data_IF_002051003000
#
_entry.id   IF_002051003000
#
_cell.length_a   1.000
_cell.length_b   1.000
_cell.length_c   1.000
_cell.angle_alpha   90.00
_cell.angle_beta   90.00
_cell.angle_gamma   90.00
#
_symmetry.space_group_name_H-M   'P 1'
#
loop_
_entity.id
_entity.type
_entity.pdbx_description
1 polymer ?
#
# COMPACT_ATOMS: atom_id res chain seq x y z
N UNK A 1 26.99 -3.46 5.53
CA UNK A 1 26.82 -2.50 4.96
C UNK A 1 25.42 -2.86 3.96
N UNK A 2 24.76 -1.50 4.27
CA UNK A 2 23.51 -1.30 3.44
C UNK A 2 23.18 -1.53 1.91
N UNK A 3 23.01 -2.60 1.21
CA UNK A 3 22.88 -2.58 0.27
C UNK A 3 21.84 -1.82 -0.80
N UNK A 4 21.11 -0.91 0.11
CA UNK A 4 20.30 -0.22 -0.29
C UNK A 4 20.82 1.61 -0.96
N UNK A 5 21.78 1.60 -0.77
CA UNK A 5 22.63 2.72 -0.84
C UNK A 5 22.88 3.06 -2.37
N UNK A 6 21.92 3.37 -3.68
CA UNK A 6 22.12 3.72 -4.79
C UNK A 6 20.82 4.90 -4.65
N UNK A 7 21.31 5.74 -5.86
CA UNK A 7 19.83 6.59 -6.33
C UNK A 7 18.42 6.13 -5.53
N UNK A 8 18.29 6.59 -4.61
CA UNK A 8 16.78 6.14 -3.38
C UNK A 8 15.93 6.76 -4.16
N UNK A 9 14.79 6.06 -5.36
CA UNK A 9 13.94 5.64 -5.75
C UNK A 9 12.64 5.22 -4.54
N UNK A 10 11.85 6.25 -4.06
CA UNK A 10 11.06 5.59 -3.41
C UNK A 10 9.73 6.51 -3.70
N UNK A 11 8.57 4.90 -4.27
CA UNK A 11 7.53 4.43 -4.74
C UNK A 11 6.64 4.31 -3.20
N UNK A 12 5.64 5.57 -3.67
CA UNK A 12 4.78 5.26 -2.64
C UNK A 12 3.01 5.41 -2.74
N UNK A 13 2.67 4.41 -3.11
CA UNK A 13 1.40 3.97 -3.71
C UNK A 13 0.51 3.42 -2.87
N UNK A 14 -0.90 3.72 -2.57
CA UNK A 14 -2.11 3.04 -1.72
C UNK A 14 -1.69 1.36 -1.79
N UNK A 15 -1.64 0.69 -3.14
CA UNK A 15 -1.18 -0.77 -2.66
C UNK A 15 0.28 -1.08 -3.01
N UNK A 16 0.67 -2.17 -2.17
CA UNK A 16 1.99 -2.88 -2.66
C UNK A 16 1.90 -3.78 -4.12
N UNK A 17 3.35 -3.76 -4.56
CA UNK A 17 3.19 -5.19 -5.74
C UNK A 17 2.90 -6.58 -4.98
N UNK A 18 2.72 -6.74 -3.10
CA UNK A 18 2.44 -7.74 -2.98
C UNK A 18 0.64 -7.33 -2.00
N UNK A 19 0.07 -8.51 -1.92
CA UNK A 19 -1.11 -8.53 -0.91
C UNK A 19 -0.90 -9.85 -0.37
N UNK A 20 -0.86 -9.63 1.36
CA UNK A 20 -0.67 -10.12 2.39
C UNK A 20 -2.58 -10.73 2.70
N UNK A 21 -2.59 -12.19 2.69
CA UNK A 21 -3.41 -13.37 2.95
C UNK A 21 -3.31 -13.95 4.10
N UNK A 22 -4.46 -14.04 5.10
CA UNK A 22 -4.28 -15.23 6.23
C UNK A 22 -4.81 -16.76 6.20
N UNK A 23 -3.71 -17.40 5.80
CA UNK A 23 -4.27 -19.08 5.40
C UNK A 23 -4.45 -19.79 6.82
N UNK A 24 -5.38 -19.83 7.72
CA UNK A 24 -5.67 -20.30 9.08
C UNK A 24 -4.28 -19.42 9.89
N UNK A 25 -3.37 -20.26 10.76
CA UNK A 25 -2.86 -19.41 11.64
C UNK A 25 -1.28 -18.49 10.57
N UNK A 26 -1.12 -18.74 9.74
CA UNK A 26 0.03 -18.76 8.30
C UNK A 26 0.05 -17.21 7.75
N UNK A 27 0.40 -17.19 7.14
CA UNK A 27 0.54 -15.70 6.38
C UNK A 27 0.91 -16.00 5.31
N UNK A 28 0.21 -15.46 3.90
CA UNK A 28 0.72 -15.96 2.46
C UNK A 28 0.83 -14.65 2.02
N UNK A 29 2.09 -14.71 1.28
CA UNK A 29 2.23 -13.17 0.49
C UNK A 29 2.05 -13.59 -0.96
N UNK A 30 0.80 -13.30 -1.39
CA UNK A 30 0.59 -13.44 -3.26
C UNK A 30 1.15 -11.98 -4.09
N UNK A 31 1.49 -12.25 -5.58
CA UNK A 31 1.67 -11.22 -6.20
C UNK A 31 0.50 -10.24 -6.51
N UNK A 32 0.97 -8.99 -5.93
CA UNK A 32 -0.31 -7.84 -5.99
C UNK A 32 -0.39 -7.74 -8.13
N UNK A 33 -1.14 -7.29 -7.89
CA UNK A 33 -1.65 -7.09 -10.21
C UNK A 33 -1.91 -5.15 -10.07
N UNK A 34 -2.09 -5.14 -11.58
CA UNK A 34 -2.42 -3.83 -11.92
C UNK A 34 -1.53 -3.22 -12.61
N UNK A 35 -1.56 -1.72 -13.70
CA UNK A 35 -0.63 -1.02 -14.23
C UNK A 35 0.52 -0.76 -13.63
N UNK A 36 0.42 0.21 -12.60
CA UNK A 36 0.88 0.67 -11.56
C UNK A 36 1.96 -0.84 -11.02
N UNK A 37 1.79 -1.68 -10.42
CA UNK A 37 2.87 -2.64 -10.38
C UNK A 37 3.57 -3.34 -11.44
N UNK A 38 3.02 -3.39 -12.63
CA UNK A 38 3.92 -3.64 -14.08
C UNK A 38 4.59 -2.48 -14.31
N UNK A 39 4.03 -1.10 -14.73
CA UNK A 39 4.76 -0.10 -14.91
C UNK A 39 6.26 0.33 -13.94
N UNK A 40 5.86 0.19 -12.26
CA UNK A 40 7.46 0.60 -11.50
C UNK A 40 7.94 -0.53 -10.90
N UNK A 41 7.58 -1.59 -10.98
CA UNK A 41 8.57 -3.16 -10.44
C UNK A 41 9.67 -3.40 -11.17
N UNK A 42 9.75 -3.13 -12.64
CA UNK A 42 10.91 -3.41 -13.53
C UNK A 42 12.34 -1.80 -13.24
N UNK A 43 11.44 -0.54 -12.85
CA UNK A 43 12.38 0.46 -12.40
C UNK A 43 13.17 0.28 -11.05
N UNK A 44 12.09 -0.13 -10.00
CA UNK A 44 13.08 -0.47 -8.76
C UNK A 44 13.77 -1.99 -8.49
N UNK A 45 13.41 -2.87 -9.40
CA UNK A 45 14.33 -3.87 -9.89
C UNK A 45 15.32 -3.68 -10.22
N UNK A 46 15.38 -2.66 -11.52
CA UNK A 46 17.06 -2.04 -11.85
C UNK A 46 17.83 -1.47 -11.06
N UNK A 47 17.29 0.13 -10.36
CA UNK A 47 17.82 0.52 -9.65
C UNK A 47 17.98 0.27 -8.12
N UNK A 48 16.84 -0.53 -7.48
CA UNK A 48 16.82 -0.66 -6.19
C UNK A 48 15.95 0.61 -5.74
N UNK A 49 15.82 0.64 -4.07
CA UNK A 49 14.93 2.00 -3.60
C UNK A 49 13.76 0.65 -2.71
N UNK A 50 12.45 1.86 -2.64
CA UNK A 50 11.80 1.64 -1.58
C UNK A 50 10.37 1.30 -2.14
N UNK A 51 9.03 0.91 -1.85
CA UNK A 51 8.19 0.78 -2.02
C UNK A 51 7.26 0.79 -0.64
N UNK A 52 6.62 1.29 -0.57
CA UNK A 52 5.76 1.99 0.49
C UNK A 52 4.05 1.77 0.43
N UNK A 53 3.56 1.11 0.74
CA UNK A 53 2.07 1.16 0.65
C UNK A 53 1.27 0.50 1.28
N UNK A 54 -0.16 -0.09 1.66
CA UNK A 54 -0.81 -0.94 2.17
C UNK A 54 -1.00 -2.53 1.33
N UNK A 55 -0.50 -3.47 2.46
CA UNK A 55 -0.74 -4.98 2.32
C UNK A 55 -1.89 -5.26 1.47
N UNK A 56 -3.10 -4.53 1.56
CA UNK A 56 -4.38 -5.28 1.18
C UNK A 56 -5.13 -6.02 2.61
N UNK A 57 -4.37 -6.62 3.18
CA UNK A 57 -4.58 -7.19 5.00
C UNK A 57 -5.85 -6.00 5.74
N UNK A 58 -6.94 -6.81 5.96
CA UNK A 58 -8.03 -6.33 6.69
C UNK A 58 -7.49 -6.62 8.78
N UNK A 59 -6.55 -7.53 8.63
CA UNK A 59 -6.05 -8.17 9.94
C UNK A 59 -4.99 -6.64 10.44
N UNK A 60 -5.05 -6.80 11.40
CA UNK A 60 -3.82 -6.24 12.21
C UNK A 60 -2.96 -6.87 12.63
N UNK A 61 -1.44 -6.61 12.01
CA UNK A 61 -0.79 -7.17 12.24
C UNK A 61 0.34 -6.51 13.17
N UNK A 62 0.77 -7.00 13.80
CA UNK A 62 2.04 -5.51 14.38
C UNK A 62 3.54 -5.26 13.84
N UNK A 63 3.48 -4.05 13.51
CA UNK A 63 4.81 -3.70 13.05
C UNK A 63 5.97 -4.20 12.82
N UNK A 64 6.66 -5.03 13.42
CA UNK A 64 7.12 -5.78 13.42
C UNK A 64 7.55 -7.38 12.73
N UNK A 65 6.33 -8.02 13.40
CA UNK A 65 5.43 -8.91 12.21
C UNK A 65 5.46 -8.58 10.83
N UNK A 66 4.50 -8.01 10.85
CA UNK A 66 4.75 -7.76 8.92
C UNK A 66 6.06 -7.12 8.27
N UNK A 67 7.05 -6.42 9.00
CA UNK A 67 8.15 -6.26 8.60
C UNK A 67 9.19 -7.69 8.46
N UNK A 68 8.64 -8.55 9.05
CA UNK A 68 9.30 -10.21 9.23
C UNK A 68 8.29 -11.02 8.11
N UNK A 69 7.30 -10.57 8.01
CA UNK A 69 6.95 -11.45 6.75
C UNK A 69 7.25 -10.77 5.19
N UNK A 70 7.66 -9.19 5.37
CA UNK A 70 7.59 -8.87 3.75
C UNK A 70 9.60 -9.13 3.77
N UNK A 71 10.04 -9.37 4.84
CA UNK A 71 11.46 -9.23 4.46
C UNK A 71 11.73 -10.21 3.29
N UNK A 72 11.57 -11.71 3.44
CA UNK A 72 12.19 -12.55 2.12
C UNK A 72 11.48 -11.80 1.05
N UNK A 73 9.84 -11.21 0.60
CA UNK A 73 10.06 -10.73 -0.57
C UNK A 73 10.53 -9.74 -1.10
N UNK A 74 10.95 -8.81 -0.09
CA UNK A 74 12.03 -7.14 -0.58
C UNK A 74 13.29 -8.18 -0.99
N UNK A 75 13.70 -9.37 -0.38
CA UNK A 75 14.74 -9.46 -0.76
C UNK A 75 15.13 -10.30 -2.36
N UNK A 76 13.73 -10.87 -2.48
CA UNK A 76 13.62 -11.85 -3.71
C UNK A 76 13.18 -10.22 -5.06
N UNK A 77 11.91 -9.25 -4.30
CA UNK A 77 12.20 -8.69 -5.12
C UNK A 77 13.34 -7.59 -6.19
N UNK A 78 14.71 -7.73 -5.24
CA UNK A 78 15.78 -6.92 -5.35
C UNK A 78 15.28 -5.12 -5.09
N UNK A 79 14.16 -5.00 -4.13
CA UNK A 79 14.02 -3.52 -3.62
C UNK A 79 13.23 -3.74 -2.26
N UNK A 80 13.18 -2.66 -1.32
CA UNK A 80 12.62 -3.23 -0.14
C UNK A 80 11.24 -2.08 0.11
N UNK A 81 10.37 -3.46 0.32
CA UNK A 81 8.86 -3.38 0.51
C UNK A 81 8.65 -3.31 1.80
N UNK A 82 7.76 -1.78 2.40
CA UNK A 82 7.43 -1.72 3.34
C UNK A 82 5.99 -1.39 3.87
N UNK A 83 5.30 -1.88 4.41
CA UNK A 83 3.87 -2.02 4.79
C UNK A 83 3.53 -0.83 5.15
N UNK A 84 2.61 -0.19 5.34
CA UNK A 84 1.45 0.74 5.64
C UNK A 84 0.13 0.19 5.92
N UNK A 85 0.06 -0.13 7.75
CA UNK A 85 -1.58 -0.48 8.30
C UNK A 85 -2.28 0.30 8.44
N UNK A 86 -3.44 -0.18 7.88
CA UNK A 86 -4.90 0.64 7.87
C UNK A 86 -5.16 -0.05 8.99
N UNK A 87 -6.36 0.24 9.93
CA UNK A 87 -7.37 -0.24 10.70
C UNK A 87 -8.62 0.01 10.11
N UNK A 88 -9.20 -0.85 10.08
CA UNK A 88 -10.93 -1.51 9.83
C UNK A 88 -11.47 -0.39 9.70
N UNK A 89 -11.76 0.91 10.22
CA UNK A 89 -12.21 1.86 9.68
C UNK A 89 -11.65 3.03 8.85
N UNK A 90 -10.17 3.33 8.67
CA UNK A 90 -9.30 3.52 7.77
C UNK A 90 -9.33 2.20 6.30
N UNK A 91 -9.96 1.56 6.42
CA UNK A 91 -10.24 0.63 4.83
C UNK A 91 -11.29 1.09 4.47
N UNK A 92 -12.77 1.06 5.63
CA UNK A 92 -13.47 1.22 5.07
C UNK A 92 -13.54 3.24 5.05
N UNK A 93 -13.06 3.98 5.06
CA UNK A 93 -13.35 5.34 5.42
C UNK A 93 -12.65 6.12 4.20
N UNK A 94 -11.60 5.68 4.01
CA UNK A 94 -9.87 6.44 3.24
C UNK A 94 -10.27 5.33 1.96
N UNK A 95 -10.03 4.18 1.78
CA UNK A 95 -10.35 3.04 0.49
C UNK A 95 -11.73 2.77 0.12
N UNK A 96 -12.20 2.02 0.81
CA UNK A 96 -14.03 2.33 0.00
C UNK A 96 -14.45 3.36 0.17
N UNK A 97 -14.64 4.13 1.17
CA UNK A 97 -15.20 5.70 1.13
C UNK A 97 -14.39 6.30 0.08
N UNK A 98 -13.45 7.21 0.72
CA UNK A 98 -13.16 8.64 -0.31
C UNK A 98 -12.39 8.47 -1.65
N UNK A 99 -11.42 7.07 -1.66
CA UNK A 99 -10.82 7.36 -2.74
C UNK A 99 -11.77 6.11 -3.78
N UNK A 100 -12.48 5.41 -2.88
CA UNK A 100 -13.36 4.72 -4.55
C UNK A 100 -14.82 4.82 -4.91
N UNK A 101 -15.45 5.50 -3.60
CA UNK A 101 -16.98 6.03 -4.07
C UNK A 101 -16.88 8.01 -3.69
N UNK A 102 -15.43 8.37 -3.63
CA UNK A 102 -15.35 9.87 -4.46
C UNK A 102 -14.91 10.07 -5.17
N UNK A 103 -12.83 9.47 -4.82
CA UNK A 103 -11.94 10.22 -6.09
C UNK A 103 -12.18 9.55 -7.61
N UNK A 104 -12.10 8.10 -7.18
CA UNK A 104 -12.46 7.07 -8.62
C UNK A 104 -13.85 7.12 -9.49
N UNK A 105 -14.98 7.79 -9.13
CA UNK A 105 -16.05 8.19 -9.82
C UNK A 105 -15.87 9.14 -10.18
N UNK A 106 -15.56 10.17 -9.83
CA UNK A 106 -15.16 12.06 -9.89
C UNK A 106 -14.34 12.18 -10.95
N UNK A 107 -12.80 11.38 -11.16
CA UNK A 107 -12.01 11.24 -12.20
C UNK A 107 -12.39 10.30 -13.38
N UNK A 108 -13.73 9.92 -13.48
CA UNK A 108 -13.95 8.96 -14.60
C UNK A 108 -15.30 9.33 -14.89
N UNK A 109 -15.80 10.76 -14.84
CA UNK A 109 -17.01 11.51 -15.21
C UNK A 109 -18.16 10.65 -15.15
N UNK A 110 -18.14 9.88 -13.98
CA UNK A 110 -19.29 9.40 -12.97
C UNK A 110 -19.75 10.40 -11.57
N UNK A 111 -19.86 11.75 -11.89
CA UNK A 111 -20.20 12.28 -11.11
C UNK A 111 -21.33 12.03 -10.11
N UNK A 112 -22.74 11.65 -10.35
CA UNK A 112 -23.83 11.31 -10.09
C UNK A 112 -23.68 10.35 -9.30
N UNK A 113 -22.32 9.00 -9.62
CA UNK A 113 -22.36 7.76 -8.46
C UNK A 113 -21.34 8.45 -7.23
N UNK A 114 -20.47 9.47 -6.94
CA UNK A 114 -20.36 10.30 -6.22
C UNK A 114 -21.33 9.88 -4.69
N UNK A 115 -20.42 9.47 -3.67
CA UNK A 115 -20.69 9.34 -2.36
C UNK A 115 -19.83 10.43 -1.36
N UNK A 116 -20.17 12.02 -1.43
CA UNK A 116 -19.28 12.61 -0.40
C UNK A 116 -19.60 12.62 1.17
N UNK A 117 -18.91 12.28 1.70
CA UNK A 117 -19.04 12.57 3.41
C UNK A 117 -17.75 13.23 3.83
N UNK A 118 -18.17 13.90 4.87
CA UNK A 118 -16.86 14.63 5.42
C UNK A 118 -16.00 14.08 6.02
N UNK A 119 -16.74 12.82 7.03
CA UNK A 119 -16.16 11.79 7.87
C UNK A 119 -14.99 10.86 6.38
N UNK A 120 -15.38 10.50 5.40
CA UNK A 120 -14.59 9.82 4.48
C UNK A 120 -13.13 11.01 4.43
N UNK A 121 -13.13 12.18 4.23
CA UNK A 121 -12.24 12.97 3.84
C UNK A 121 -11.91 13.11 4.71
N UNK A 122 -11.90 13.33 6.70
CA UNK A 122 -11.06 12.95 7.26
C UNK A 122 -10.03 11.60 7.48
N UNK A 123 -10.66 10.66 7.48
CA UNK A 123 -10.04 9.28 7.10
C UNK A 123 -9.52 9.68 6.41
N UNK A 124 -9.27 10.07 5.51
CA UNK A 124 -8.32 10.10 4.01
C UNK A 124 -7.02 11.20 4.23
N UNK A 125 -7.42 12.02 4.86
CA UNK A 125 -6.47 12.64 5.50
C UNK A 125 -5.13 12.25 6.74
N UNK A 126 -5.93 11.20 7.33
CA UNK A 126 -5.41 10.75 8.62
C UNK A 126 -4.52 9.77 8.01
N UNK A 127 -5.00 8.80 7.06
CA UNK A 127 -4.14 7.82 6.19
C UNK A 127 -2.72 8.44 5.54
N UNK A 128 -2.96 9.52 4.94
CA UNK A 128 -2.11 10.45 4.39
C UNK A 128 -0.66 10.56 5.12
N UNK A 129 -1.39 10.68 6.34
CA UNK A 129 -0.21 11.74 7.12
C UNK A 129 -0.31 10.32 7.58
N UNK A 130 -0.52 8.83 7.55
CA UNK A 130 0.43 7.57 8.18
C UNK A 130 1.34 6.86 7.36
N UNK A 131 1.33 7.65 6.06
CA UNK A 131 1.87 7.15 4.71
C UNK A 131 2.95 8.06 4.70
N UNK A 132 2.69 9.70 5.10
CA UNK A 132 3.50 10.66 5.45
C UNK A 132 4.79 10.59 5.98
N UNK A 133 4.45 9.76 7.70
CA UNK A 133 5.04 9.40 8.28
C UNK A 133 6.09 8.82 8.14
N UNK A 134 5.68 7.38 7.06
CA UNK A 134 7.02 6.82 6.91
C UNK A 134 8.03 6.92 5.20
N UNK A 135 7.81 7.90 5.17
CA UNK A 135 8.53 8.43 3.58
C UNK A 135 9.92 9.35 4.87
#
# INVERSE_FOLDING_TARGET
MDKWVGKRVVVVSNRLPVVLRKNREEWVVDPGAGGLVTALSPVLRSRGGLWIGWTGCKEEIGSEKLRYILEPVSRRSGFQIIGVQLEELEIEGYYHGFSNSVLWPLFHDLETKCSFSPHFWELYLQVNHKFAKIV
#
